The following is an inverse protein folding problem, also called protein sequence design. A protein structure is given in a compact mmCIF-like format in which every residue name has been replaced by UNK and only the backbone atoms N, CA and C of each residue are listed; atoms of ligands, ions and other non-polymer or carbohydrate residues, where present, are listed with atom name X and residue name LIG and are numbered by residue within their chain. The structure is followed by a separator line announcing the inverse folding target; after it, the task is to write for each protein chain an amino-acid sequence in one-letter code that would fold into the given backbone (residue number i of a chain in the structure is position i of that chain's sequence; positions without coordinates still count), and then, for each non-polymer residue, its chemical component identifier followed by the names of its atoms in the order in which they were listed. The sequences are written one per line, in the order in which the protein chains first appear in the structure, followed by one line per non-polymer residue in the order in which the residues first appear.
data_IF_090752838788
#
_entry.id   IF_090752838788
#
_cell.length_a   1.000
_cell.length_b   1.000
_cell.length_c   1.000
_cell.angle_alpha   90.00
_cell.angle_beta   90.00
_cell.angle_gamma   90.00
#
_symmetry.space_group_name_H-M   'P 1'
#
loop_
_entity.id
_entity.type
_entity.pdbx_description
1 polymer ?
#
# COMPACT_ATOMS: atom_id res chain seq x y z
N UNK A 1 -27.06 -5.36 -7.50
CA UNK A 1 -26.45 -5.31 -6.11
C UNK A 1 -26.20 -6.61 -5.66
N UNK A 2 -24.71 -6.26 -6.54
CA UNK A 2 -23.73 -7.95 -5.37
C UNK A 2 -22.11 -7.24 -4.96
N UNK A 3 -22.28 -6.35 -4.55
CA UNK A 3 -20.77 -5.66 -4.30
C UNK A 3 -20.51 -5.72 -3.41
N UNK A 4 -21.49 -5.50 -1.34
CA UNK A 4 -21.04 -5.94 -0.49
C UNK A 4 -20.80 -7.29 0.35
N UNK A 5 -21.11 -8.15 -0.78
CA UNK A 5 -20.80 -9.71 0.25
C UNK A 5 -19.30 -10.06 -0.01
N UNK A 6 -18.67 -9.14 -1.08
CA UNK A 6 -17.15 -10.19 -1.31
C UNK A 6 -16.53 -9.30 0.13
N UNK A 7 -16.63 -7.55 0.40
CA UNK A 7 -15.46 -7.44 1.59
C UNK A 7 -15.60 -8.14 2.66
N UNK A 8 -17.55 -8.77 2.90
CA UNK A 8 -17.59 -9.22 4.33
C UNK A 8 -16.97 -10.90 4.54
N UNK A 9 -17.20 -11.48 3.08
CA UNK A 9 -15.97 -12.38 2.90
C UNK A 9 -14.70 -12.59 3.11
N UNK A 10 -13.79 -11.97 2.56
CA UNK A 10 -12.77 -11.38 2.53
C UNK A 10 -12.45 -11.30 4.11
N UNK A 11 -13.27 -10.32 4.92
CA UNK A 11 -12.42 -9.89 6.07
C UNK A 11 -12.81 -11.03 7.18
N UNK A 12 -13.67 -12.09 6.81
CA UNK A 12 -13.66 -13.44 7.69
C UNK A 12 -12.66 -14.31 6.90
N UNK A 13 -12.49 -14.35 5.87
CA UNK A 13 -11.02 -15.12 5.55
C UNK A 13 -10.04 -14.79 6.12
N UNK A 14 -9.51 -13.70 6.05
CA UNK A 14 -7.74 -12.93 6.48
C UNK A 14 -8.14 -12.95 7.86
N UNK A 15 -9.23 -13.20 9.04
CA UNK A 15 -9.23 -13.29 10.12
C UNK A 15 -8.54 -12.05 11.00
N UNK A 16 -8.38 -10.62 10.33
CA UNK A 16 -7.89 -9.90 11.05
C UNK A 16 -8.68 -9.77 12.54
N UNK A 17 -8.36 -10.57 13.36
CA UNK A 17 -8.56 -10.34 14.74
C UNK A 17 -7.40 -9.17 15.01
N UNK A 18 -7.69 -7.93 16.26
CA UNK A 18 -7.27 -6.70 16.33
C UNK A 18 -5.27 -7.44 16.96
N UNK A 19 -4.66 -8.02 16.40
CA UNK A 19 -3.38 -8.53 16.86
C UNK A 19 -2.58 -7.46 16.74
N UNK A 20 -1.42 -7.39 17.89
CA UNK A 20 -1.02 -5.66 17.94
C UNK A 20 0.00 -6.29 17.03
N UNK A 21 0.02 -7.22 16.20
CA UNK A 21 1.09 -6.60 14.82
C UNK A 21 0.05 -5.98 13.97
N UNK A 22 -1.08 -5.81 13.28
CA UNK A 22 -1.63 -5.10 12.63
C UNK A 22 -2.03 -3.72 13.29
N UNK A 23 -2.04 -3.56 14.83
CA UNK A 23 -2.88 -1.99 15.33
C UNK A 23 -2.00 -1.12 14.59
N UNK A 24 -0.63 -1.41 14.17
CA UNK A 24 -0.05 -0.29 13.38
C UNK A 24 -0.44 0.27 11.85
N UNK A 25 -0.74 -0.57 11.67
CA UNK A 25 -1.30 -0.20 10.20
C UNK A 25 -2.40 0.70 10.35
N UNK A 26 -2.93 1.09 11.81
CA UNK A 26 -4.05 1.95 11.63
C UNK A 26 -3.37 3.45 12.24
N UNK A 27 -2.02 2.94 12.70
CA UNK A 27 -1.47 4.47 13.28
C UNK A 27 -1.57 5.70 12.28
N UNK A 28 -1.59 6.75 12.14
CA UNK A 28 -1.92 8.10 11.53
C UNK A 28 -0.37 8.19 10.63
N UNK A 29 0.90 7.59 11.01
CA UNK A 29 1.82 7.80 10.23
C UNK A 29 1.95 6.77 9.50
N UNK A 30 1.30 5.22 9.33
CA UNK A 30 0.93 4.62 8.61
C UNK A 30 0.20 5.57 7.67
N UNK A 31 -1.12 5.93 7.72
CA UNK A 31 -1.62 6.16 7.46
C UNK A 31 -1.44 7.69 6.18
N UNK A 32 -0.87 8.16 6.67
CA UNK A 32 0.06 9.57 5.98
C UNK A 32 0.66 8.71 5.45
N UNK A 33 2.09 7.69 5.52
CA UNK A 33 2.56 7.04 4.07
C UNK A 33 2.19 6.53 2.58
N UNK A 34 0.72 6.35 3.60
CA UNK A 34 -0.08 5.70 2.56
C UNK A 34 -1.17 6.73 1.70
N UNK A 35 -0.88 8.27 1.81
CA UNK A 35 -1.56 9.00 0.73
C UNK A 35 -0.29 9.47 0.17
N UNK A 36 0.41 9.51 0.91
CA UNK A 36 1.96 10.00 -0.05
C UNK A 36 2.36 9.08 -1.11
N UNK A 37 2.02 7.61 -0.49
CA UNK A 37 2.16 6.33 -1.99
C UNK A 37 0.76 6.59 -3.12
N UNK A 38 -0.11 6.99 -2.55
CA UNK A 38 -1.53 7.31 -3.05
C UNK A 38 -1.57 8.14 -4.18
N UNK A 39 -0.75 9.37 -3.87
CA UNK A 39 -0.36 10.48 -4.47
C UNK A 39 0.62 10.57 -5.40
N UNK A 40 1.99 9.53 -4.99
CA UNK A 40 2.87 8.95 -5.94
C UNK A 40 2.14 8.15 -7.29
N UNK A 41 1.34 6.92 -6.93
CA UNK A 41 0.37 6.77 -8.31
C UNK A 41 0.24 7.23 -8.87
N UNK A 42 -0.94 8.54 -8.66
CA UNK A 42 -1.24 9.24 -8.99
C UNK A 42 -0.59 9.97 -10.69
N UNK A 43 0.74 10.77 -9.99
CA UNK A 43 1.67 11.38 -10.71
C UNK A 43 2.67 9.90 -11.77
N UNK A 44 2.71 8.45 -11.02
CA UNK A 44 3.13 7.78 -11.98
C UNK A 44 2.00 7.51 -13.07
N UNK A 45 0.66 7.40 -12.41
CA UNK A 45 -0.30 6.94 -13.81
C UNK A 45 -0.41 8.19 -14.82
N UNK A 46 -0.64 9.78 -14.29
CA UNK A 46 0.13 10.58 -14.81
C UNK A 46 1.22 10.79 -16.43
N UNK A 47 2.04 10.23 -15.41
CA UNK A 47 3.49 9.78 -16.23
C UNK A 47 3.39 8.88 -17.55
N UNK A 48 2.85 7.40 -16.99
CA UNK A 48 2.49 6.53 -17.67
C UNK A 48 1.40 6.99 -18.97
N UNK A 49 0.79 7.50 -18.69
CA UNK A 49 -0.70 8.15 -19.74
C UNK A 49 0.47 9.36 -20.80
N UNK A 50 1.20 10.38 -19.95
CA UNK A 50 2.26 10.97 -21.02
C UNK A 50 3.24 9.88 -21.77
N UNK A 51 3.86 8.78 -21.59
CA UNK A 51 4.82 8.46 -21.87
C UNK A 51 3.61 7.08 -23.02
N UNK A 52 4.21 7.09 -24.45
CA UNK A 52 3.27 6.55 -25.06
C UNK A 52 3.58 5.33 -25.65
N UNK A 53 4.30 4.63 -24.15
CA UNK A 53 4.87 3.68 -24.60
C UNK A 53 4.78 2.55 -23.36
N UNK A 54 3.88 1.53 -23.84
CA UNK A 54 3.22 0.78 -22.64
C UNK A 54 4.34 -0.36 -21.80
N UNK A 55 5.76 -0.32 -22.49
CA UNK A 55 6.33 -1.34 -21.57
C UNK A 55 7.39 -0.29 -20.75
N UNK A 56 7.30 1.13 -20.98
CA UNK A 56 7.66 2.33 -19.56
C UNK A 56 6.82 1.70 -18.75
N UNK A 57 5.18 2.04 -19.52
CA UNK A 57 4.27 2.23 -18.77
C UNK A 57 4.39 0.62 -17.26
N UNK A 58 4.77 -0.37 -17.65
CA UNK A 58 4.51 -1.23 -17.00
C UNK A 58 5.79 -1.15 -16.40
N UNK A 59 6.75 -1.28 -16.83
CA UNK A 59 8.42 -0.59 -16.09
C UNK A 59 8.08 0.21 -14.55
N UNK A 60 7.13 1.42 -15.03
CA UNK A 60 6.96 2.28 -14.14
C UNK A 60 5.97 1.64 -12.87
N UNK A 61 4.93 0.89 -13.57
CA UNK A 61 4.18 0.30 -12.42
C UNK A 61 4.52 -0.51 -11.24
N UNK A 62 5.82 -1.84 -11.81
CA UNK A 62 6.43 -2.66 -11.42
C UNK A 62 7.56 -1.78 -9.93
N UNK A 63 8.04 -0.86 -10.42
CA UNK A 63 9.11 0.30 -10.09
C UNK A 63 7.97 0.56 -8.81
N UNK A 64 6.68 1.34 -9.08
CA UNK A 64 5.76 2.18 -8.19
C UNK A 64 5.64 1.08 -7.38
N UNK A 65 4.89 -0.07 -7.31
CA UNK A 65 4.84 -1.17 -6.83
C UNK A 65 5.65 -1.55 -5.33
N UNK A 66 7.07 -1.78 -6.17
CA UNK A 66 8.20 -1.91 -5.43
C UNK A 66 7.99 -0.57 -4.57
N UNK A 67 8.21 0.81 -4.68
CA UNK A 67 8.20 1.80 -3.86
C UNK A 67 7.64 1.52 -3.02
N UNK A 68 6.12 1.38 -3.21
CA UNK A 68 5.02 1.33 -1.92
C UNK A 68 5.60 0.16 -1.02
N UNK A 69 5.41 -0.85 -1.37
CA UNK A 69 5.92 -1.80 -0.03
C UNK A 69 7.33 -1.19 0.21
N UNK A 70 8.32 -0.81 -0.04
CA UNK A 70 9.60 -0.25 0.72
C UNK A 70 9.49 0.78 1.47
N UNK A 71 8.26 1.67 1.18
CA UNK A 71 7.81 2.56 2.01
C UNK A 71 6.88 2.52 3.23
N UNK A 72 6.50 1.52 2.87
CA UNK A 72 4.93 0.83 3.88
C UNK A 72 5.55 -0.07 4.49
N UNK A 73 6.74 -0.27 4.86
CA UNK A 73 7.69 -0.99 5.42
C UNK A 73 7.78 -0.62 6.65
N UNK A 74 7.70 -1.21 8.02
CA UNK A 74 7.45 -0.90 9.34
C UNK A 74 9.21 -0.70 9.40
N UNK A 75 9.14 0.57 10.13
CA UNK A 75 10.11 0.85 11.00
C UNK A 75 10.36 -0.05 11.77
N UNK A 76 10.88 -1.00 11.81
CA UNK A 76 11.66 -1.87 13.18
C UNK A 76 12.60 -0.57 13.58
N UNK A 77 11.79 0.02 14.18
CA UNK A 77 12.60 0.26 15.74
C UNK A 77 13.12 -0.84 16.73
N UNK A 78 14.39 -1.18 16.19
CA UNK A 78 14.92 -1.86 16.38
C UNK A 78 15.44 -1.24 17.66
N UNK A 79 14.82 -2.49 18.92
CA UNK A 79 14.98 -1.97 20.27
C UNK A 79 15.99 -2.08 20.90
N UNK A 80 17.42 -1.50 20.42
CA UNK A 80 18.83 -1.21 21.37
C UNK A 80 18.15 -0.95 22.70
N UNK A 81 17.31 -2.64 23.21
CA UNK A 81 17.70 -2.88 24.58
C UNK A 81 18.94 -2.45 25.39
N UNK A 82 18.74 -1.64 26.28
CA UNK A 82 20.21 -1.26 26.78
C UNK A 82 21.48 -1.23 27.03
#
# INVERSE_FOLDING_TARGET
MKGLDLFAWMRRVFGIGRTRDIAWLETRTYQQRLEWVKSGWIIAGLLMLAADNNAAALGIAMFSTFLSFAFLERDEEEPTSL
#
